data_IF_578502995048
#
_entry.id   IF_578502995048
#
_cell.length_a   1.000
_cell.length_b   1.000
_cell.length_c   1.000
_cell.angle_alpha   90.00
_cell.angle_beta   90.00
_cell.angle_gamma   90.00
#
_symmetry.space_group_name_H-M   'P 1'
#
loop_
_entity.id
_entity.type
_entity.pdbx_description
1 polymer ?
#
# COMPACT_ATOMS: atom_id res chain seq x y z
N UNK A 1 2.48 39.82 30.30
CA UNK A 1 1.62 39.21 29.33
C UNK A 1 2.26 37.55 29.40
N UNK A 2 1.81 36.36 29.72
CA UNK A 2 2.57 35.32 30.37
C UNK A 2 2.79 34.81 29.02
N UNK A 3 4.04 34.16 28.23
CA UNK A 3 4.26 33.10 27.70
C UNK A 3 3.76 31.77 27.44
N UNK A 4 2.73 31.29 26.81
CA UNK A 4 2.32 29.71 27.35
C UNK A 4 3.34 29.04 26.57
N UNK A 5 4.42 28.39 27.19
CA UNK A 5 5.05 27.37 26.92
C UNK A 5 4.21 26.24 26.57
N UNK A 6 4.21 26.22 25.35
CA UNK A 6 3.56 25.08 24.44
C UNK A 6 4.77 24.12 24.76
N UNK A 7 4.54 23.12 25.53
CA UNK A 7 5.68 21.96 25.87
C UNK A 7 5.12 20.98 24.86
N UNK A 8 5.57 21.16 23.72
CA UNK A 8 5.26 20.28 22.51
C UNK A 8 6.31 18.87 23.06
N UNK A 9 5.61 17.50 23.52
CA UNK A 9 6.20 16.39 24.16
C UNK A 9 6.43 15.77 23.25
N UNK A 10 7.98 15.37 22.56
CA UNK A 10 8.30 14.60 21.67
C UNK A 10 7.74 13.36 21.20
N UNK A 11 8.01 13.08 20.24
CA UNK A 11 7.58 11.30 19.99
C UNK A 11 8.18 10.54 20.64
N UNK A 12 7.92 9.27 21.23
CA UNK A 12 8.21 8.17 21.46
C UNK A 12 9.75 7.69 20.78
N UNK A 13 10.50 7.77 21.30
CA UNK A 13 11.90 6.98 20.36
C UNK A 13 11.40 5.04 20.39
N UNK A 14 11.20 4.92 18.55
CA UNK A 14 11.32 3.65 18.43
C UNK A 14 12.70 2.64 18.36
N UNK A 15 12.63 1.47 18.71
CA UNK A 15 13.41 0.31 17.91
C UNK A 15 14.06 -0.09 19.56
N UNK A 16 14.75 -1.49 19.08
CA UNK A 16 15.45 -2.03 20.26
C UNK A 16 16.90 -2.18 19.69
N UNK A 17 17.80 -2.38 20.29
CA UNK A 17 19.11 -2.75 20.27
C UNK A 17 19.17 -4.20 20.77
N UNK A 18 19.69 -4.95 20.11
CA UNK A 18 20.22 -6.65 20.11
C UNK A 18 21.39 -6.70 21.26
N UNK A 19 21.35 -7.97 21.44
CA UNK A 19 22.20 -8.36 22.69
C UNK A 19 23.34 -8.68 21.82
N UNK A 20 24.49 -7.60 21.46
CA UNK A 20 25.38 -7.14 20.71
C UNK A 20 26.94 -6.89 21.65
N UNK A 21 27.80 -7.04 21.08
CA UNK A 21 28.82 -6.44 21.89
C UNK A 21 28.48 -4.45 21.12
N UNK A 22 29.55 -4.13 22.07
CA UNK A 22 29.69 -2.41 22.58
C UNK A 22 29.39 -1.73 20.75
N UNK A 23 30.30 -2.28 20.00
CA UNK A 23 30.81 -1.37 18.88
C UNK A 23 29.26 -1.73 17.91
N UNK A 24 28.59 -2.83 17.91
CA UNK A 24 27.22 -3.23 16.99
C UNK A 24 26.42 -2.57 18.12
N UNK A 25 26.06 -2.03 18.83
CA UNK A 25 25.56 -1.79 20.17
C UNK A 25 25.42 -0.37 19.81
N UNK A 26 26.27 0.88 19.68
CA UNK A 26 27.14 1.71 18.97
C UNK A 26 26.14 2.31 17.67
N UNK A 27 26.40 1.37 16.87
CA UNK A 27 25.92 1.47 15.07
C UNK A 27 24.46 1.52 15.08
N UNK A 28 23.98 0.26 15.75
CA UNK A 28 22.43 0.55 15.69
C UNK A 28 22.27 1.77 16.54
N UNK A 29 22.20 1.96 17.64
CA UNK A 29 21.95 3.49 18.27
C UNK A 29 22.16 4.57 17.43
N UNK A 30 22.98 4.58 16.79
CA UNK A 30 23.55 5.92 15.69
C UNK A 30 22.60 5.70 14.82
N UNK A 31 22.10 4.68 14.22
CA UNK A 31 21.50 4.46 13.03
C UNK A 31 19.83 4.88 13.58
N UNK A 32 19.71 4.25 14.55
CA UNK A 32 18.14 4.53 15.03
C UNK A 32 17.76 6.34 15.40
N UNK A 33 19.20 6.68 15.88
CA UNK A 33 19.00 8.52 16.16
C UNK A 33 19.05 9.19 15.11
N UNK A 34 19.81 8.71 14.02
CA UNK A 34 19.53 9.41 12.93
C UNK A 34 18.70 9.37 11.94
N UNK A 35 17.84 8.36 11.80
CA UNK A 35 16.85 7.92 11.09
C UNK A 35 15.44 8.70 11.71
N UNK A 36 15.60 8.89 13.33
CA UNK A 36 14.54 9.65 14.49
C UNK A 36 15.09 11.23 14.00
N UNK A 37 16.12 11.61 14.12
CA UNK A 37 16.09 13.19 13.55
C UNK A 37 16.04 13.60 11.99
N UNK A 38 16.03 12.48 11.40
CA UNK A 38 15.64 13.32 9.91
C UNK A 38 14.39 13.53 9.93
N UNK A 39 13.50 12.20 10.51
CA UNK A 39 11.98 12.54 10.56
C UNK A 39 11.50 13.60 10.97
N UNK A 40 12.28 14.27 12.16
CA UNK A 40 11.66 15.01 13.11
C UNK A 40 12.09 16.32 12.50
N UNK A 41 12.97 16.64 11.26
CA UNK A 41 13.65 17.62 10.49
C UNK A 41 12.66 18.31 10.45
N UNK A 42 12.81 19.77 10.36
CA UNK A 42 11.59 21.13 10.39
C UNK A 42 12.53 21.98 9.69
N UNK A 43 11.52 22.82 9.19
CA UNK A 43 12.68 24.53 8.51
C UNK A 43 12.79 24.70 9.45
N UNK A 44 12.29 25.01 10.75
CA UNK A 44 13.18 25.48 12.17
C UNK A 44 13.65 24.55 13.14
N UNK A 45 14.66 24.53 13.67
CA UNK A 45 15.61 24.20 14.75
C UNK A 45 14.43 23.89 15.84
N UNK A 46 14.35 22.39 16.09
CA UNK A 46 13.61 22.19 17.26
C UNK A 46 14.82 21.36 18.63
N UNK A 47 13.85 21.43 19.65
CA UNK A 47 14.35 20.06 20.71
C UNK A 47 14.51 18.64 20.60
N UNK A 48 15.55 18.68 20.44
CA UNK A 48 15.88 16.44 20.67
C UNK A 48 15.42 16.57 22.06
N UNK A 49 15.80 15.14 21.41
CA UNK A 49 16.11 13.61 22.66
C UNK A 49 17.58 14.42 23.82
N UNK A 50 16.99 14.30 25.24
CA UNK A 50 17.91 14.94 26.10
C UNK A 50 19.12 13.64 26.57
N UNK A 51 20.17 13.15 26.31
CA UNK A 51 21.41 12.41 26.24
C UNK A 51 20.58 11.58 27.24
N UNK A 52 20.36 11.71 28.71
CA UNK A 52 19.78 10.50 29.68
C UNK A 52 18.68 9.85 29.30
N UNK A 53 17.59 10.72 28.45
CA UNK A 53 16.23 10.01 28.42
C UNK A 53 17.02 8.94 27.25
N UNK A 54 17.68 9.49 25.93
CA UNK A 54 18.28 8.17 25.39
C UNK A 54 19.21 6.77 26.09
N UNK A 55 19.63 7.29 27.07
CA UNK A 55 20.53 6.21 27.74
C UNK A 55 19.41 5.71 28.42
N UNK A 56 18.49 5.89 28.99
CA UNK A 56 17.59 4.94 30.03
C UNK A 56 16.61 4.09 29.04
N UNK A 57 16.17 4.66 27.72
CA UNK A 57 14.94 4.45 26.92
C UNK A 57 16.04 2.80 26.25
N UNK A 58 17.08 3.26 26.40
CA UNK A 58 17.80 1.92 25.13
C UNK A 58 18.97 0.99 26.07
N UNK A 59 18.75 1.46 27.56
CA UNK A 59 19.92 1.14 28.66
C UNK A 59 20.73 0.70 27.95
N UNK A 60 21.59 2.17 28.27
CA UNK A 60 22.95 2.00 27.57
C UNK A 60 23.83 2.95 28.00
N UNK A 61 25.15 3.45 28.43
CA UNK A 61 25.50 4.41 28.97
C UNK A 61 25.81 5.79 28.57
N UNK A 62 25.59 6.51 28.95
CA UNK A 62 25.92 8.30 29.19
C UNK A 62 26.82 8.27 28.21
N UNK A 63 28.27 7.81 28.04
CA UNK A 63 29.27 8.14 26.99
C UNK A 63 29.06 7.52 25.79
N UNK A 64 28.32 6.37 25.64
CA UNK A 64 27.77 6.05 24.00
C UNK A 64 26.65 6.69 23.91
N UNK A 65 25.60 7.12 24.24
CA UNK A 65 24.89 8.05 23.99
C UNK A 65 25.71 9.53 23.36
N UNK A 66 26.38 9.68 24.17
CA UNK A 66 27.55 11.19 23.91
C UNK A 66 28.20 10.96 22.70
N UNK A 67 28.67 9.87 22.28
CA UNK A 67 29.29 9.36 21.14
C UNK A 67 28.56 9.58 19.71
N UNK A 68 27.27 8.98 19.87
CA UNK A 68 26.93 9.04 18.90
C UNK A 68 25.78 10.38 18.41
N UNK A 69 26.09 10.73 19.92
CA UNK A 69 25.45 12.74 19.33
C UNK A 69 26.54 12.96 18.92
N UNK A 70 27.75 13.09 19.10
CA UNK A 70 28.59 13.97 18.27
C UNK A 70 29.00 13.40 16.68
N UNK A 71 28.88 11.87 16.70
CA UNK A 71 28.53 11.64 15.01
C UNK A 71 27.52 12.51 14.19
N UNK A 72 26.44 12.32 15.18
CA UNK A 72 25.04 13.27 14.38
C UNK A 72 25.48 14.81 14.64
N UNK A 73 26.27 15.50 15.36
CA UNK A 73 26.21 16.67 15.25
C UNK A 73 28.18 16.83 13.95
N UNK A 74 28.35 15.70 13.78
CA UNK A 74 29.54 16.13 12.65
C UNK A 74 29.22 15.76 11.44
N UNK A 75 27.53 15.00 11.57
CA UNK A 75 26.78 14.82 10.04
C UNK A 75 25.94 15.94 9.84
N UNK A 76 25.90 17.33 10.89
CA UNK A 76 25.25 18.04 10.68
C UNK A 76 23.88 17.99 11.38
N UNK A 77 23.17 17.03 11.96
CA UNK A 77 21.76 16.82 12.08
C UNK A 77 21.62 17.64 13.27
N UNK A 78 22.29 17.76 14.20
CA UNK A 78 22.15 18.20 15.36
C UNK A 78 23.41 19.16 15.85
N UNK A 79 23.08 20.17 16.59
CA UNK A 79 23.85 21.21 17.91
C UNK A 79 23.25 20.88 19.04
N UNK A 80 24.57 21.04 19.83
CA UNK A 80 24.51 21.66 21.23
C UNK A 80 24.58 22.50 21.30
N UNK A 81 24.17 23.17 22.31
CA UNK A 81 23.99 24.06 23.01
C UNK A 81 24.11 24.24 24.21
N UNK A 82 25.23 24.96 24.95
CA UNK A 82 25.64 25.29 26.26
C UNK A 82 24.64 25.79 26.95
N UNK A 83 24.47 24.84 28.09
CA UNK A 83 23.22 24.06 29.23
C UNK A 83 22.79 22.95 28.92
N UNK A 84 22.88 22.05 28.17
CA UNK A 84 22.36 20.64 27.88
C UNK A 84 21.02 20.64 27.89
N UNK A 85 20.54 21.86 26.26
CA UNK A 85 20.00 21.39 25.17
C UNK A 85 20.42 20.99 23.91
N UNK A 86 20.20 19.91 23.42
CA UNK A 86 20.17 19.02 21.78
C UNK A 86 19.74 19.78 21.25
N UNK A 87 20.01 20.66 19.95
CA UNK A 87 19.05 20.80 19.02
C UNK A 87 18.67 20.12 17.52
N UNK A 88 17.81 19.31 17.11
CA UNK A 88 17.69 19.16 15.68
C UNK A 88 18.32 20.61 14.97
N UNK A 89 18.88 20.45 14.10
CA UNK A 89 19.34 21.69 13.03
C UNK A 89 17.90 21.82 12.09
N UNK A 90 17.17 22.75 11.55
CA UNK A 90 16.23 23.17 11.07
C UNK A 90 16.75 22.54 9.69
N UNK A 91 16.39 22.49 8.39
CA UNK A 91 16.66 22.55 6.89
C UNK A 91 17.24 23.76 6.30
N UNK A 92 18.12 24.16 6.32
CA UNK A 92 18.50 25.51 5.45
C UNK A 92 17.47 25.67 4.18
N UNK A 93 17.41 27.37 4.55
CA UNK A 93 16.51 28.13 3.49
C UNK A 93 17.21 28.08 1.96
N UNK A 94 17.26 27.28 1.52
CA UNK A 94 17.80 27.61 -0.32
C UNK A 94 18.04 26.31 -1.40
N UNK A 95 18.23 24.77 -1.08
CA UNK A 95 18.11 24.49 -2.02
C UNK A 95 18.09 22.80 -2.59
N UNK A 96 17.70 22.31 -0.85
CA UNK A 96 17.57 20.68 -0.97
C UNK A 96 15.99 20.71 -0.56
N UNK A 97 15.51 20.33 -1.57
CA UNK A 97 14.11 19.97 -1.65
C UNK A 97 14.15 18.44 0.09
N UNK A 98 13.51 18.99 0.97
CA UNK A 98 13.39 18.69 1.96
C UNK A 98 13.01 17.20 2.15
N UNK A 99 13.70 16.48 1.96
CA UNK A 99 13.12 14.54 2.15
C UNK A 99 13.20 14.71 3.12
N UNK A 100 11.62 14.25 3.25
CA UNK A 100 10.78 14.00 4.99
C UNK A 100 11.33 13.08 5.41
N UNK A 101 11.43 11.74 4.64
CA UNK A 101 11.61 10.46 5.00
C UNK A 101 11.27 9.72 3.54
N UNK A 102 12.22 8.72 3.62
CA UNK A 102 11.97 7.70 2.31
C UNK A 102 11.18 6.08 2.43
N UNK A 103 9.86 6.21 1.93
CA UNK A 103 8.65 5.48 1.99
C UNK A 103 9.77 4.45 1.13
N UNK A 104 9.37 3.08 1.85
CA UNK A 104 9.60 1.73 1.03
C UNK A 104 8.35 0.99 1.01
N UNK A 105 8.51 0.49 -0.51
CA UNK A 105 7.03 0.06 -0.78
C UNK A 105 7.49 -1.32 -1.08
N UNK A 106 7.24 -2.20 -0.29
CA UNK A 106 7.74 -3.92 -0.60
C UNK A 106 6.65 -4.28 -1.49
N UNK A 107 7.36 -5.08 -2.98
CA UNK A 107 5.89 -5.80 -3.24
C UNK A 107 6.87 -6.85 -4.65
N UNK A 108 6.22 -8.39 -4.83
CA UNK A 108 6.68 -9.04 -5.84
C UNK A 108 6.60 -8.58 -6.92
N UNK A 109 8.02 -8.90 -7.49
CA UNK A 109 7.99 -7.81 -8.88
C UNK A 109 7.31 -8.67 -10.11
N UNK A 110 7.00 -10.05 -9.96
CA UNK A 110 5.79 -10.58 -10.40
C UNK A 110 4.36 -9.77 -10.28
N UNK A 111 4.24 -9.59 -9.19
CA UNK A 111 2.82 -8.92 -8.93
C UNK A 111 2.71 -7.45 -9.26
N UNK A 112 3.74 -6.57 -9.62
CA UNK A 112 4.25 -5.26 -9.58
C UNK A 112 3.56 -5.28 -11.54
N UNK A 113 4.65 -6.35 -12.26
CA UNK A 113 4.35 -6.34 -13.69
C UNK A 113 2.68 -6.71 -14.39
N UNK A 114 2.61 -7.70 -13.31
CA UNK A 114 0.98 -8.14 -14.11
C UNK A 114 -0.07 -8.06 -13.59
N UNK A 115 -0.17 -7.37 -12.04
CA UNK A 115 -1.32 -6.93 -11.58
C UNK A 115 -1.49 -5.47 -11.32
N UNK A 116 -2.47 -4.93 -12.43
CA UNK A 116 -2.50 -3.41 -12.43
C UNK A 116 -3.44 -2.44 -11.10
N UNK A 117 -3.79 -3.63 -9.83
CA UNK A 117 -3.91 -3.08 -8.69
C UNK A 117 -2.76 -2.57 -7.95
N UNK A 118 -1.82 -3.68 -8.28
CA UNK A 118 -0.27 -3.47 -7.84
C UNK A 118 0.47 -2.36 -7.87
N UNK A 119 0.64 -1.89 -9.33
CA UNK A 119 0.63 -0.48 -10.22
C UNK A 119 0.02 0.87 -9.78
N UNK A 120 -1.52 0.77 -9.68
CA UNK A 120 -2.22 1.99 -9.51
C UNK A 120 -1.84 2.11 -7.61
N UNK A 121 -1.42 0.78 -6.91
CA UNK A 121 -1.52 1.23 -5.69
C UNK A 121 0.09 2.08 -5.72
N UNK A 122 1.06 1.62 -6.03
CA UNK A 122 2.31 1.97 -6.37
C UNK A 122 2.30 3.21 -6.76
N UNK A 123 2.03 3.29 -7.90
CA UNK A 123 1.84 4.98 -8.82
C UNK A 123 1.16 6.04 -7.78
N UNK A 124 -0.08 6.12 -7.32
CA UNK A 124 -0.79 6.76 -6.74
C UNK A 124 -0.27 7.22 -5.29
N UNK A 125 0.03 6.39 -4.90
CA UNK A 125 1.13 6.53 -3.88
C UNK A 125 2.61 7.21 -3.80
N UNK A 126 3.11 6.68 -4.59
CA UNK A 126 4.30 7.61 -4.90
C UNK A 126 4.13 9.27 -5.40
N UNK A 127 3.20 9.52 -6.37
CA UNK A 127 2.56 11.15 -6.41
C UNK A 127 2.16 11.35 -5.58
N UNK A 128 1.54 11.12 -4.73
CA UNK A 128 0.64 11.78 -3.54
C UNK A 128 2.01 12.07 -2.48
N UNK A 129 2.54 10.92 -2.00
CA UNK A 129 4.12 11.21 -1.53
C UNK A 129 5.32 11.68 -2.23
N UNK A 130 5.43 12.06 -2.94
CA UNK A 130 6.16 12.98 -3.75
C UNK A 130 5.62 14.89 -3.51
N UNK A 131 4.02 14.84 -3.74
CA UNK A 131 3.51 16.10 -3.60
C UNK A 131 4.22 16.68 -2.15
N UNK A 132 4.11 15.71 -0.83
CA UNK A 132 4.32 15.96 0.30
C UNK A 132 5.66 15.62 0.76
N UNK A 133 6.89 15.83 -0.17
CA UNK A 133 8.51 15.95 0.44
C UNK A 133 9.06 14.91 0.44
N UNK A 134 8.24 13.78 0.30
CA UNK A 134 8.57 11.89 0.67
C UNK A 134 9.51 11.91 -0.62
N UNK A 135 10.52 10.34 -0.61
CA UNK A 135 10.37 9.93 -1.54
C UNK A 135 10.70 8.60 -1.69
N UNK A 136 10.05 7.89 -2.48
CA UNK A 136 9.65 6.44 -2.49
C UNK A 136 10.69 5.82 -3.28
N UNK A 137 11.09 4.86 -2.38
CA UNK A 137 11.84 3.34 -3.09
C UNK A 137 11.10 2.24 -3.20
N UNK A 138 11.08 1.49 -4.63
CA UNK A 138 9.96 0.36 -4.71
C UNK A 138 11.06 -1.13 -4.14
N UNK A 139 10.76 -1.35 -3.29
CA UNK A 139 11.67 -2.51 -2.80
C UNK A 139 10.93 -3.82 -3.51
N UNK A 140 11.34 -4.11 -4.56
CA UNK A 140 10.88 -5.10 -5.17
C UNK A 140 11.65 -6.70 -5.00
N UNK A 141 11.05 -7.79 -5.07
CA UNK A 141 11.45 -8.80 -4.72
C UNK A 141 10.98 -10.35 -5.44
N UNK A 142 11.33 -11.12 -5.72
CA UNK A 142 10.72 -12.33 -6.25
C UNK A 142 11.67 -13.62 -5.49
N UNK A 143 10.67 -14.60 -5.33
CA UNK A 143 10.81 -16.08 -5.18
C UNK A 143 11.59 -16.30 -3.71
N UNK A 144 13.05 -16.47 -3.78
CA UNK A 144 13.75 -16.91 -2.63
C UNK A 144 14.21 -15.35 -2.18
N UNK A 145 14.28 -14.24 -2.52
CA UNK A 145 13.89 -12.91 -2.16
C UNK A 145 13.01 -12.64 -0.76
N UNK A 146 11.76 -13.41 -0.92
CA UNK A 146 11.01 -13.08 0.00
C UNK A 146 11.08 -13.38 1.09
N UNK A 147 11.95 -12.92 1.94
CA UNK A 147 12.33 -13.20 3.49
C UNK A 147 12.78 -11.77 4.17
N UNK A 148 12.44 -11.93 5.19
CA UNK A 148 12.74 -11.09 6.41
C UNK A 148 14.25 -10.15 6.15
N UNK A 149 15.24 -11.07 6.49
CA UNK A 149 16.16 -10.44 6.44
C UNK A 149 16.80 -9.63 5.29
N UNK A 150 16.64 -10.35 3.95
CA UNK A 150 16.79 -9.58 2.89
C UNK A 150 16.17 -8.12 2.40
N UNK A 151 14.43 -8.45 3.24
CA UNK A 151 13.68 -6.90 2.74
C UNK A 151 14.39 -5.81 4.14
N UNK A 152 15.09 -6.34 5.66
CA UNK A 152 15.57 -5.77 6.22
C UNK A 152 16.87 -5.32 5.92
N UNK A 153 17.57 -5.71 4.53
CA UNK A 153 18.88 -5.10 4.53
C UNK A 153 18.88 -4.63 3.61
N UNK A 154 17.83 -4.21 2.07
CA UNK A 154 17.57 -3.24 1.63
C UNK A 154 16.78 -2.24 1.78
N UNK A 155 15.89 -2.60 3.12
CA UNK A 155 15.28 -1.34 3.93
C UNK A 155 16.87 -0.15 4.72
N UNK A 156 17.72 -0.88 4.94
CA UNK A 156 18.70 -0.06 5.56
C UNK A 156 19.53 0.43 4.70
N UNK A 157 20.17 -0.64 3.02
CA UNK A 157 20.99 0.04 2.45
C UNK A 157 19.99 1.42 1.54
N UNK A 158 19.05 1.46 1.37
CA UNK A 158 17.73 2.64 1.53
C UNK A 158 17.80 3.31 2.13
N UNK A 159 18.17 3.57 3.03
CA UNK A 159 17.59 4.07 4.19
C UNK A 159 16.02 4.50 4.33
N UNK A 160 15.65 3.45 4.55
CA UNK A 160 14.00 3.74 4.66
C UNK A 160 13.48 3.62 5.83
N UNK A 161 12.81 5.06 6.35
CA UNK A 161 12.48 5.07 7.66
C UNK A 161 11.04 4.90 7.77
N UNK A 162 10.65 3.91 6.84
CA UNK A 162 8.71 3.53 6.65
C UNK A 162 8.93 2.70 5.82
N UNK A 163 8.14 1.66 6.10
CA UNK A 163 7.53 0.74 5.14
C UNK A 163 6.22 0.92 5.06
N UNK A 164 5.88 1.19 3.50
CA UNK A 164 4.08 0.55 3.04
C UNK A 164 3.93 -0.47 2.81
N UNK A 165 2.94 -1.58 2.96
CA UNK A 165 3.38 -2.64 2.76
C UNK A 165 1.92 -2.90 1.88
N UNK A 166 1.58 -2.85 0.84
CA UNK A 166 0.63 -3.80 0.40
C UNK A 166 0.35 -4.69 -0.03
N UNK A 167 -1.17 -5.37 0.25
CA UNK A 167 -0.72 -6.68 0.18
C UNK A 167 0.39 -7.92 1.19
N UNK A 168 0.01 -7.29 2.16
CA UNK A 168 1.19 -8.14 3.09
C UNK A 168 0.95 -9.69 2.96
N UNK A 169 2.81 -10.27 2.73
CA UNK A 169 2.35 -11.73 2.65
C UNK A 169 2.98 -12.41 3.13
N UNK A 170 3.51 -14.05 3.69
CA UNK A 170 3.84 -14.36 4.73
C UNK A 170 4.95 -14.03 5.57
N UNK A 171 5.88 -13.62 4.38
CA UNK A 171 6.94 -13.12 5.41
C UNK A 171 6.83 -11.82 6.04
N UNK A 172 6.18 -11.06 5.75
CA UNK A 172 5.73 -9.81 6.35
C UNK A 172 5.22 -9.39 7.97
N UNK A 173 4.99 -10.20 8.67
CA UNK A 173 5.21 -10.87 10.12
C UNK A 173 6.09 -10.22 10.49
N UNK A 174 7.62 -11.72 10.56
CA UNK A 174 8.49 -11.50 10.60
C UNK A 174 9.35 -10.26 10.28
N UNK A 175 9.31 -10.15 9.16
CA UNK A 175 9.74 -8.90 8.43
C UNK A 175 9.45 -7.19 9.49
N UNK A 176 8.10 -7.85 9.73
CA UNK A 176 7.25 -6.01 10.75
C UNK A 176 7.67 -6.11 12.06
N UNK A 177 8.21 -6.92 12.78
CA UNK A 177 8.84 -7.55 13.78
C UNK A 177 10.86 -7.26 13.75
N UNK A 178 11.07 -7.34 12.75
CA UNK A 178 13.00 -6.92 12.72
C UNK A 178 12.50 -5.41 12.31
N UNK A 179 11.65 -4.66 11.27
CA UNK A 179 11.34 -3.34 11.40
C UNK A 179 11.20 -2.67 12.34
N UNK A 180 10.56 -3.05 13.18
CA UNK A 180 10.15 -2.51 14.36
C UNK A 180 11.30 -2.47 15.10
N UNK A 181 11.74 -3.37 15.86
CA UNK A 181 13.23 -3.33 16.40
C UNK A 181 14.49 -2.41 15.38
N UNK A 182 14.55 -2.48 14.64
CA UNK A 182 15.50 -1.46 13.55
C UNK A 182 14.47 0.14 13.84
N UNK A 183 13.62 0.27 14.53
CA UNK A 183 12.93 1.88 14.53
C UNK A 183 12.42 2.01 12.89
N UNK A 184 12.42 1.27 12.19
CA UNK A 184 11.65 1.80 10.95
C UNK A 184 10.10 1.32 11.10
N UNK A 185 9.24 1.99 10.57
CA UNK A 185 7.57 2.47 10.25
C UNK A 185 6.92 1.51 9.47
N UNK A 186 6.14 0.21 10.00
CA UNK A 186 5.73 -0.06 9.19
C UNK A 186 4.25 0.12 8.86
N UNK A 187 3.69 0.04 7.84
CA UNK A 187 1.83 0.50 7.48
C UNK A 187 1.50 -0.91 6.42
N UNK A 188 0.68 -1.63 7.00
CA UNK A 188 0.03 -2.73 6.14
C UNK A 188 -1.24 -1.92 5.31
N UNK A 189 -1.72 -1.93 4.43
CA UNK A 189 -2.62 -2.19 3.61
C UNK A 189 -3.29 -3.55 3.09
N UNK A 190 -4.18 -3.75 3.31
CA UNK A 190 -5.18 -5.15 3.00
C UNK A 190 -5.81 -4.75 1.67
N UNK A 191 -6.22 -5.98 0.99
CA UNK A 191 -7.17 -5.80 -0.35
C UNK A 191 -7.90 -7.07 -0.51
N UNK A 192 -8.49 -7.28 -0.04
CA UNK A 192 -9.66 -7.91 -0.24
C UNK A 192 -9.08 -9.34 0.20
N UNK A 193 -8.34 -9.12 1.19
CA UNK A 193 -7.42 -10.56 1.68
C UNK A 193 -7.32 -10.22 3.16
N UNK A 194 -8.11 -11.51 4.00
CA UNK A 194 -7.39 -11.15 5.68
C UNK A 194 -6.35 -11.19 5.81
N UNK A 195 -5.44 -9.84 5.89
CA UNK A 195 -4.24 -10.18 6.14
C UNK A 195 -3.72 -10.61 7.93
N UNK A 196 -3.10 -11.47 7.61
CA UNK A 196 -2.69 -12.37 8.99
C UNK A 196 -1.82 -11.17 10.12
N UNK A 197 -1.71 -10.18 9.71
CA UNK A 197 -1.28 -8.73 10.03
C UNK A 197 -2.11 -7.52 10.21
N UNK A 198 -2.67 -7.24 11.70
CA UNK A 198 -3.03 -5.93 11.80
C UNK A 198 -2.72 -4.76 10.50
N UNK A 199 -3.57 -4.70 9.07
CA UNK A 199 -3.59 -3.55 8.47
C UNK A 199 -3.95 -2.57 8.86
N UNK A 200 -3.68 -1.25 8.75
CA UNK A 200 -4.01 0.41 9.16
C UNK A 200 -5.18 0.40 8.24
N UNK A 201 -5.20 -0.01 6.97
CA UNK A 201 -5.93 0.74 5.48
C UNK A 201 -6.24 -1.25 5.24
N UNK A 202 -7.57 -1.04 4.52
CA UNK A 202 -8.42 -2.04 4.01
C UNK A 202 -9.03 -1.35 2.67
N UNK A 203 -8.95 -2.08 1.92
CA UNK A 203 -9.20 -1.71 0.46
C UNK A 203 -10.58 -2.49 0.16
N UNK A 204 -12.23 -2.41 0.26
CA UNK A 204 -13.13 -3.67 0.10
C UNK A 204 -13.81 -2.95 -1.37
N UNK A 205 -14.37 -4.36 -2.08
CA UNK A 205 -15.41 -4.09 -2.95
C UNK A 205 -16.83 -4.69 -2.93
N UNK A 206 -16.84 -5.19 -1.83
CA UNK A 206 -18.27 -5.27 -1.69
C UNK A 206 -19.45 -5.06 -2.11
N UNK A 207 -19.52 -3.89 -1.18
CA UNK A 207 -20.38 -2.67 -1.68
C UNK A 207 -20.90 -2.26 -2.96
N UNK A 208 -19.53 -2.01 -4.13
CA UNK A 208 -19.32 -1.34 -5.43
C UNK A 208 -20.22 -2.72 -6.22
N UNK A 209 -19.71 -4.37 -5.45
CA UNK A 209 -20.46 -5.70 -6.48
C UNK A 209 -21.60 -5.88 -5.93
N UNK A 210 -21.73 -5.56 -4.58
CA UNK A 210 -23.30 -5.96 -4.12
C UNK A 210 -24.05 -4.66 -5.04
N UNK A 211 -23.78 -3.84 -4.91
CA UNK A 211 -24.95 -2.48 -5.93
C UNK A 211 -24.40 -2.94 -7.50
N UNK A 212 -23.76 -3.85 -8.44
CA UNK A 212 -23.87 -3.67 -9.49
C UNK A 212 -24.59 -5.21 -9.95
N UNK A 213 -24.57 -6.23 -8.90
CA UNK A 213 -25.30 -6.86 -8.97
C UNK A 213 -26.97 -7.02 -8.46
N UNK A 214 -26.96 -5.93 -7.72
CA UNK A 214 -28.37 -5.24 -7.36
C UNK A 214 -29.52 -4.92 -8.65
N UNK A 215 -28.75 -4.50 -8.94
CA UNK A 215 -28.79 -3.29 -10.71
C UNK A 215 -29.04 -4.67 -11.68
N UNK A 216 -28.28 -5.71 -12.08
CA UNK A 216 -28.42 -6.26 -12.54
C UNK A 216 -29.72 -7.94 -12.51
N UNK A 217 -29.70 -8.29 -10.75
CA UNK A 217 -31.03 -8.95 -10.52
C UNK A 217 -32.03 -8.27 -10.98
N UNK A 218 -32.02 -6.82 -10.18
CA UNK A 218 -33.71 -5.68 -10.63
C UNK A 218 -33.93 -5.24 -12.09
N UNK A 219 -32.76 -4.99 -12.85
CA UNK A 219 -33.31 -4.20 -13.89
C UNK A 219 -32.80 -5.21 -15.04
N UNK A 220 -31.92 -5.86 -14.76
CA UNK A 220 -31.56 -7.12 -16.24
C UNK A 220 -32.37 -8.27 -16.16
N UNK A 221 -32.71 -8.75 -14.81
CA UNK A 221 -33.01 -9.86 -14.92
C UNK A 221 -32.26 -11.24 -14.76
N UNK A 222 -31.06 -10.75 -14.59
CA UNK A 222 -29.67 -11.74 -14.61
C UNK A 222 -30.30 -12.87 -13.43
N UNK A 223 -29.97 -14.24 -13.85
CA UNK A 223 -30.41 -15.45 -12.66
C UNK A 223 -29.02 -15.67 -12.14
N UNK A 224 -28.17 -15.94 -13.49
CA UNK A 224 -26.81 -16.39 -13.06
C UNK A 224 -26.12 -15.48 -13.18
N UNK A 225 -24.76 -15.76 -12.66
CA UNK A 225 -22.90 -15.03 -12.86
C UNK A 225 -22.33 -15.98 -13.37
N UNK A 226 -21.46 -16.00 -14.34
CA UNK A 226 -20.02 -16.65 -13.88
C UNK A 226 -19.15 -15.50 -13.56
N UNK A 227 -18.24 -16.10 -12.93
CA UNK A 227 -17.33 -15.79 -11.55
C UNK A 227 -15.75 -15.94 -12.84
N UNK A 228 -15.04 -15.15 -13.28
CA UNK A 228 -13.95 -15.47 -14.02
C UNK A 228 -12.83 -14.83 -13.33
N UNK A 229 -11.78 -15.75 -13.00
CA UNK A 229 -10.47 -15.63 -12.62
C UNK A 229 -9.09 -15.98 -12.99
N UNK A 230 -8.35 -15.42 -12.94
CA UNK A 230 -6.96 -15.90 -13.51
C UNK A 230 -6.21 -16.12 -12.38
N UNK A 231 -4.91 -17.34 -12.33
CA UNK A 231 -4.54 -17.65 -11.39
C UNK A 231 -4.71 -18.70 -9.88
N UNK A 232 -3.92 -18.24 -9.38
CA UNK A 232 -4.15 -18.91 -7.62
C UNK A 232 -5.70 -17.99 -6.89
N UNK A 233 -6.45 -18.85 -6.74
CA UNK A 233 -7.85 -18.07 -6.23
C UNK A 233 -7.24 -17.51 -4.80
N UNK A 234 -7.49 -16.57 -4.76
CA UNK A 234 -7.92 -16.47 -3.06
C UNK A 234 -9.20 -16.75 -2.45
N UNK A 235 -9.29 -17.42 -1.66
CA UNK A 235 -10.26 -18.38 -1.19
C UNK A 235 -10.93 -17.46 -0.17
N UNK A 236 -10.59 -16.15 0.24
CA UNK A 236 -11.46 -15.17 1.23
C UNK A 236 -12.38 -14.54 -0.24
N UNK A 237 -11.68 -14.25 -1.05
CA UNK A 237 -12.28 -13.51 -2.07
C UNK A 237 -13.86 -13.97 -2.30
N UNK A 238 -13.63 -15.36 -2.36
CA UNK A 238 -14.54 -16.13 -3.02
C UNK A 238 -15.48 -16.35 -1.98
N UNK A 239 -15.19 -16.90 -0.89
CA UNK A 239 -16.19 -17.11 0.48
C UNK A 239 -17.24 -15.53 0.18
N UNK A 240 -16.40 -14.74 0.58
CA UNK A 240 -17.30 -13.01 0.56
C UNK A 240 -18.23 -13.18 -0.71
N UNK A 241 -17.68 -13.53 -2.29
CA UNK A 241 -18.53 -13.56 -3.02
C UNK A 241 -19.64 -14.10 -3.06
N UNK A 242 -19.48 -15.44 -3.01
CA UNK A 242 -20.55 -16.98 -2.85
C UNK A 242 -21.25 -16.42 -1.59
N UNK A 243 -21.27 -15.86 -0.47
CA UNK A 243 -22.05 -15.74 0.21
C UNK A 243 -23.10 -14.44 -0.15
N UNK A 244 -22.43 -13.69 -0.50
CA UNK A 244 -23.01 -12.28 -1.57
C UNK A 244 -24.23 -12.97 -2.19
N UNK A 245 -23.59 -13.80 -3.19
CA UNK A 245 -24.45 -14.38 -4.58
C UNK A 245 -25.83 -14.96 -3.76
N UNK A 246 -25.37 -15.90 -2.80
CA UNK A 246 -26.31 -16.53 -1.87
C UNK A 246 -27.28 -15.60 -1.52
N UNK A 247 -26.78 -14.69 -0.41
CA UNK A 247 -27.57 -13.67 -0.22
C UNK A 247 -28.61 -13.54 -1.04
N UNK A 248 -28.21 -12.92 -1.84
CA UNK A 248 -29.15 -12.69 -3.52
C UNK A 248 -29.98 -13.46 -4.25
N UNK A 249 -29.82 -14.79 -4.02
CA UNK A 249 -30.39 -15.80 -4.68
C UNK A 249 -30.10 -15.54 -6.31
N UNK A 250 -28.61 -15.34 -6.57
CA UNK A 250 -28.09 -15.76 -8.10
C UNK A 250 -27.49 -16.60 -8.09
N UNK A 251 -27.77 -17.54 -9.21
CA UNK A 251 -26.72 -18.82 -9.33
C UNK A 251 -25.65 -18.35 -9.44
N UNK A 252 -24.09 -18.82 -9.11
CA UNK A 252 -22.75 -18.89 -9.30
C UNK A 252 -22.12 -19.65 -10.32
N UNK A 253 -21.22 -19.74 -10.76
CA UNK A 253 -20.28 -20.75 -11.01
C UNK A 253 -18.88 -19.89 -10.88
N UNK A 254 -17.66 -20.35 -10.35
CA UNK A 254 -16.40 -19.79 -11.16
C UNK A 254 -15.77 -20.37 -12.18
N UNK A 255 -15.10 -19.98 -12.73
CA UNK A 255 -14.49 -20.00 -14.00
C UNK A 255 -13.36 -19.59 -14.33
N UNK A 256 -11.78 -20.82 -14.40
CA UNK A 256 -10.51 -20.38 -14.32
C UNK A 256 -10.00 -20.12 -15.86
N UNK A 257 -9.44 -18.78 -16.15
CA UNK A 257 -9.17 -18.53 -17.33
C UNK A 257 -7.47 -18.83 -17.49
N UNK A 258 -7.36 -18.95 -18.54
CA UNK A 258 -5.61 -19.14 -18.68
C UNK A 258 -5.20 -18.81 -19.88
N UNK A 259 -3.94 -19.17 -19.83
CA UNK A 259 -3.25 -18.13 -21.39
C UNK A 259 -3.85 -19.65 -22.50
N UNK A 260 -4.06 -20.46 -22.43
CA UNK A 260 -4.40 -21.53 -23.69
C UNK A 260 -5.69 -21.90 -24.42
N UNK A 261 -6.99 -21.20 -22.54
CA UNK A 261 -8.48 -21.02 -22.93
C UNK A 261 -8.87 -20.20 -23.11
N UNK A 262 -8.30 -18.93 -22.97
CA UNK A 262 -8.99 -17.87 -23.32
C UNK A 262 -10.03 -17.47 -24.24
N UNK A 263 -9.65 -17.81 -25.83
CA UNK A 263 -10.41 -17.53 -27.12
C UNK A 263 -11.62 -18.15 -26.85
N UNK A 264 -11.72 -19.75 -26.46
CA UNK A 264 -12.69 -20.30 -26.03
C UNK A 264 -13.37 -20.40 -25.14
N UNK A 265 -12.81 -20.07 -24.10
CA UNK A 265 -13.81 -19.44 -22.69
C UNK A 265 -14.67 -18.13 -23.08
N UNK A 266 -13.82 -17.30 -23.49
CA UNK A 266 -14.98 -15.54 -24.11
C UNK A 266 -16.18 -16.33 -25.14
N UNK A 267 -15.98 -17.25 -26.20
CA UNK A 267 -16.40 -17.69 -26.45
C UNK A 267 -17.71 -18.66 -25.97
N UNK A 268 -17.53 -19.53 -25.68
CA UNK A 268 -18.61 -20.15 -23.77
C UNK A 268 -19.07 -18.77 -23.26
N UNK A 269 -18.71 -18.11 -23.08
CA UNK A 269 -19.55 -16.88 -21.94
C UNK A 269 -20.08 -16.15 -22.97
N UNK A 270 -19.86 -16.05 -24.39
CA UNK A 270 -20.68 -15.04 -25.27
C UNK A 270 -22.05 -15.80 -25.27
N UNK A 271 -21.98 -17.30 -25.12
CA UNK A 271 -23.22 -18.06 -25.48
C UNK A 271 -24.20 -18.26 -25.02
N UNK A 272 -24.15 -17.85 -23.60
CA UNK A 272 -24.78 -18.04 -22.91
C UNK A 272 -25.81 -16.30 -22.51
N UNK A 273 -27.20 -16.25 -22.68
CA UNK A 273 -27.20 -14.84 -22.73
C UNK A 273 -28.09 -14.47 -21.39
N UNK A 274 -28.28 -15.37 -20.36
CA UNK A 274 -28.82 -15.10 -18.68
C UNK A 274 -27.82 -14.59 -17.82
N UNK A 275 -26.74 -14.84 -18.52
CA UNK A 275 -25.75 -15.02 -17.43
C UNK A 275 -25.16 -13.56 -17.00
N UNK A 276 -24.83 -12.94 -16.52
CA UNK A 276 -23.84 -11.53 -16.09
C UNK A 276 -22.31 -12.64 -15.95
N UNK A 277 -20.99 -11.72 -16.38
CA UNK A 277 -19.94 -12.16 -16.19
C UNK A 277 -19.08 -10.87 -15.35
N UNK A 278 -18.46 -11.75 -14.26
CA UNK A 278 -17.63 -10.95 -13.27
C UNK A 278 -16.20 -11.26 -14.03
N UNK A 279 -15.55 -10.30 -14.13
CA UNK A 279 -14.24 -10.30 -14.30
C UNK A 279 -13.28 -10.21 -13.14
N UNK A 280 -12.55 -10.79 -12.59
CA UNK A 280 -11.38 -10.49 -11.30
C UNK A 280 -10.45 -10.32 -12.04
N UNK A 281 -9.52 -9.06 -11.49
CA UNK A 281 -8.54 -8.16 -12.13
C UNK A 281 -7.66 -8.99 -13.15
N UNK A 282 -6.86 -10.04 -12.56
CA UNK A 282 -6.09 -10.33 -13.41
C UNK A 282 -6.98 -11.23 -14.74
N UNK A 283 -8.13 -11.89 -14.51
CA UNK A 283 -8.50 -12.27 -15.82
C UNK A 283 -9.10 -10.86 -16.65
N UNK A 284 -9.28 -10.46 -16.19
CA UNK A 284 -9.69 -8.83 -17.27
C UNK A 284 -8.76 -8.60 -18.11
N UNK A 285 -7.19 -8.60 -17.64
CA UNK A 285 -6.18 -8.28 -18.09
C UNK A 285 -5.66 -8.95 -19.15
N UNK A 286 -6.07 -10.75 -18.49
CA UNK A 286 -5.57 -11.59 -19.56
C UNK A 286 -6.53 -11.56 -20.70
N UNK A 287 -7.71 -11.65 -20.53
CA UNK A 287 -8.68 -11.25 -22.00
C UNK A 287 -8.34 -10.30 -22.84
N UNK A 288 -7.75 -9.05 -21.81
CA UNK A 288 -7.82 -7.42 -22.83
C UNK A 288 -6.32 -8.16 -23.33
N UNK A 289 -5.36 -8.32 -22.80
CA UNK A 289 -4.48 -8.84 -23.59
C UNK A 289 -4.02 -9.39 -24.83
N UNK A 290 -4.85 -10.73 -24.62
CA UNK A 290 -4.60 -12.17 -25.16
C UNK A 290 -5.80 -12.37 -26.34
N UNK A 291 -7.30 -11.69 -26.23
CA UNK A 291 -8.30 -11.64 -27.08
C UNK A 291 -9.41 -10.49 -26.84
N UNK A 292 -8.50 -9.05 -27.27
CA UNK A 292 -9.09 -8.04 -27.32
C UNK A 292 -10.39 -7.53 -27.59
N UNK A 293 -10.33 -7.83 -29.22
CA UNK A 293 -12.00 -8.05 -29.88
C UNK A 293 -12.46 -9.19 -29.55
N UNK A 294 -11.90 -9.92 -29.12
CA UNK A 294 -13.17 -11.46 -28.58
C UNK A 294 -13.89 -10.74 -26.96
N UNK A 295 -13.03 -10.61 -26.17
CA UNK A 295 -13.65 -9.14 -24.43
C UNK A 295 -14.54 -8.11 -25.48
N UNK A 296 -14.25 -7.31 -26.51
CA UNK A 296 -15.46 -6.39 -26.81
C UNK A 296 -16.41 -7.06 -26.84
N UNK A 297 -16.46 -7.97 -28.04
CA UNK A 297 -17.89 -8.66 -28.58
C UNK A 297 -18.35 -8.88 -27.04
N UNK A 298 -18.12 -10.04 -26.03
CA UNK A 298 -19.26 -10.15 -25.33
C UNK A 298 -19.13 -9.03 -24.52
N UNK A 299 -18.72 -7.60 -24.18
CA UNK A 299 -18.90 -6.74 -23.70
C UNK A 299 -20.50 -5.88 -24.27
N UNK A 300 -19.99 -6.21 -25.81
CA UNK A 300 -21.32 -5.43 -26.39
C UNK A 300 -22.80 -6.55 -26.80
N UNK A 301 -22.50 -7.66 -25.82
CA UNK A 301 -23.79 -8.85 -26.45
C UNK A 301 -23.95 -9.09 -24.68
N UNK A 302 -23.15 -8.51 -23.48
CA UNK A 302 -23.36 -8.94 -22.40
C UNK A 302 -23.43 -7.99 -21.21
N UNK A 303 -23.60 -8.46 -20.01
CA UNK A 303 -23.45 -7.36 -18.66
C UNK A 303 -21.96 -8.18 -18.25
N UNK A 304 -21.05 -7.44 -18.35
CA UNK A 304 -19.64 -7.91 -17.72
C UNK A 304 -19.67 -6.65 -16.73
N UNK A 305 -18.78 -7.63 -15.44
CA UNK A 305 -18.63 -6.22 -14.81
C UNK A 305 -16.82 -6.79 -14.52
N UNK A 306 -16.28 -5.22 -14.37
CA UNK A 306 -14.94 -5.27 -14.45
C UNK A 306 -14.27 -5.17 -12.77
N UNK A 307 -13.45 -5.80 -12.23
CA UNK A 307 -13.13 -5.33 -10.91
C UNK A 307 -11.65 -5.58 -10.37
N UNK A 308 -11.49 -4.40 -10.64
CA UNK A 308 -9.98 -4.07 -10.52
C UNK A 308 -9.07 -3.79 -11.80
N UNK A 309 -10.39 -4.20 -13.26
CA UNK A 309 -9.52 -4.83 -14.34
C UNK A 309 -9.02 -3.68 -14.83
N UNK A 310 -8.69 -4.16 -16.17
CA UNK A 310 -7.14 -3.05 -16.96
C UNK A 310 -8.94 -2.35 -18.09
N UNK A 311 -8.25 -0.83 -17.35
CA UNK A 311 -8.97 0.37 -17.40
C UNK A 311 -8.23 1.13 -19.00
N UNK A 312 -7.13 0.15 -19.50
CA UNK A 312 -6.13 0.59 -20.59
C UNK A 312 -6.04 0.19 -21.74
N UNK A 313 -5.75 0.89 -22.71
CA UNK A 313 -5.62 0.22 -24.12
C UNK A 313 -6.08 -0.04 -24.53
N UNK A 314 -6.62 -1.56 -24.93
CA UNK A 314 -7.67 -2.34 -25.52
C UNK A 314 -9.26 -1.34 -25.68
N UNK A 315 -9.34 -1.05 -25.33
CA UNK A 315 -10.29 -0.20 -24.71
C UNK A 315 -10.44 1.34 -25.48
N UNK A 316 -9.35 2.07 -25.61
CA UNK A 316 -8.96 2.98 -26.05
C UNK A 316 -9.46 3.88 -27.61
N UNK A 317 -9.65 2.68 -28.35
CA UNK A 317 -9.99 2.78 -29.49
C UNK A 317 -11.67 2.63 -29.63
N UNK A 318 -12.30 1.62 -29.12
CA UNK A 318 -13.18 1.58 -28.89
C UNK A 318 -14.55 2.19 -28.16
N UNK A 319 -15.26 3.56 -28.21
CA UNK A 319 -16.26 4.13 -27.60
C UNK A 319 -17.64 3.16 -27.38
N UNK A 320 -17.77 2.40 -27.46
CA UNK A 320 -18.83 1.53 -27.54
C UNK A 320 -18.83 0.56 -26.74
N UNK A 321 -17.71 0.21 -26.20
CA UNK A 321 -17.38 -0.84 -25.53
C UNK A 321 -18.09 -0.43 -23.77
N UNK A 322 -19.17 -1.08 -22.85
CA UNK A 322 -19.43 -0.49 -22.10
C UNK A 322 -19.08 -1.84 -20.66
N UNK A 323 -19.09 -1.56 -19.45
CA UNK A 323 -18.91 -2.80 -18.38
C UNK A 323 -19.12 -1.54 -17.13
N UNK A 324 -19.78 -2.69 -16.29
CA UNK A 324 -19.87 -2.44 -14.97
C UNK A 324 -18.35 -2.45 -14.16
N UNK A 325 -18.14 -1.57 -13.39
CA UNK A 325 -17.18 -1.44 -12.75
C UNK A 325 -17.23 -1.01 -11.56
N UNK A 326 -16.54 -1.86 -10.60
CA UNK A 326 -15.94 -1.56 -9.16
C UNK A 326 -14.55 -1.53 -9.37
N UNK A 327 -14.35 -0.27 -8.92
CA UNK A 327 -13.22 0.13 -8.63
C UNK A 327 -12.17 1.10 -7.43
N UNK A 328 -11.19 0.46 -6.83
CA UNK A 328 -10.71 1.80 -5.90
C UNK A 328 -10.51 3.23 -6.36
N UNK A 329 -10.73 4.40 -5.38
CA UNK A 329 -10.15 5.17 -5.94
C UNK A 329 -8.79 5.16 -4.82
N UNK A 330 -8.00 5.01 -6.15
CA UNK A 330 -6.45 4.76 -5.73
C UNK A 330 -6.17 6.45 -5.69
N UNK A 331 -6.30 7.07 -5.60
CA UNK A 331 -6.10 8.57 -5.42
C UNK A 331 -6.50 8.85 -3.90
N UNK A 332 -7.67 8.73 -3.48
CA UNK A 332 -8.29 8.72 -2.24
C UNK A 332 -7.77 7.83 -1.43
N UNK A 333 -7.23 6.39 -1.51
CA UNK A 333 -6.44 6.05 -0.71
C UNK A 333 -5.12 6.18 -0.43
N UNK A 334 -4.08 6.66 -1.29
CA UNK A 334 -2.79 7.49 -1.50
C UNK A 334 -2.76 8.51 -0.44
N UNK A 335 -4.18 9.59 -0.90
CA UNK A 335 -4.23 10.87 -0.28
C UNK A 335 -4.26 10.61 1.38
N UNK A 336 -5.09 9.82 2.22
CA UNK A 336 -5.30 9.19 3.16
C UNK A 336 -4.04 8.79 3.66
N UNK A 337 -3.64 7.68 3.27
CA UNK A 337 -2.29 6.99 3.48
C UNK A 337 -1.06 8.16 3.96
N UNK A 338 -1.04 9.23 2.81
CA UNK A 338 0.11 9.95 2.53
C UNK A 338 -0.33 11.03 4.17
N UNK A 339 -1.41 11.34 4.54
CA UNK A 339 -1.70 12.49 5.50
C UNK A 339 -1.68 11.44 7.18
N UNK A 340 -1.63 10.00 7.22
CA UNK A 340 -1.97 9.45 8.29
C UNK A 340 0.20 9.36 8.36
N UNK A 341 0.61 8.86 7.83
CA UNK A 341 1.94 9.34 7.63
C UNK A 341 2.68 10.85 8.16
N UNK A 342 2.50 11.57 7.40
CA UNK A 342 2.55 12.79 8.16
C UNK A 342 2.15 13.27 9.50
N UNK A 343 0.85 12.78 9.95
CA UNK A 343 0.55 12.93 11.38
C UNK A 343 1.79 12.40 12.08
N UNK A 344 2.22 11.55 12.16
CA UNK A 344 2.83 10.47 13.43
C UNK A 344 2.23 10.00 14.27
N UNK A 345 1.11 9.80 14.22
CA UNK A 345 -0.10 9.03 14.99
C UNK A 345 0.73 7.55 15.06
N UNK A 346 1.06 6.93 16.40
CA UNK A 346 1.24 5.43 16.81
C UNK A 346 -0.16 4.49 15.56
N UNK A 347 0.97 3.82 15.19
CA UNK A 347 -0.24 2.68 14.05
C UNK A 347 -0.67 1.52 15.47
N UNK A 348 -0.42 1.71 16.33
CA UNK A 348 -0.82 0.67 16.72
C UNK A 348 -2.28 1.12 17.60
N UNK A 349 -3.25 1.38 16.25
CA UNK A 349 -4.88 1.50 16.29
C UNK A 349 -5.40 -0.15 16.31
N UNK A 350 -6.15 -0.36 17.32
CA UNK A 350 -7.30 -1.29 16.90
C UNK A 350 -8.12 -1.24 15.99
N UNK A 351 -8.47 -0.11 14.88
CA UNK A 351 -9.15 0.10 14.12
C UNK A 351 -8.55 0.16 12.56
N UNK A 352 -9.02 -0.48 11.82
CA UNK A 352 -8.62 0.00 10.26
C UNK A 352 -9.64 0.52 9.57
N UNK A 353 -9.15 1.17 8.58
CA UNK A 353 -9.54 2.40 8.18
C UNK A 353 -10.10 1.69 6.56
N UNK A 354 -11.71 1.25 6.53
CA UNK A 354 -11.93 0.95 5.20
C UNK A 354 -12.28 1.76 4.22
N UNK A 355 -11.44 1.69 2.93
CA UNK A 355 -11.94 1.99 1.79
C UNK A 355 -12.67 1.12 1.06
N UNK A 356 -14.26 1.73 0.73
CA UNK A 356 -15.25 1.29 -0.05
C UNK A 356 -14.60 1.47 -1.79
N UNK A 357 -14.52 0.89 -2.51
CA UNK A 357 -14.72 0.84 -4.33
C UNK A 357 -15.82 1.45 -4.70
N UNK A 358 -15.69 2.52 -5.80
CA UNK A 358 -16.77 2.97 -6.67
C UNK A 358 -17.24 1.87 -7.48
N UNK A 359 -18.85 1.85 -7.33
CA UNK A 359 -19.62 0.69 -8.51
C UNK A 359 -20.55 1.75 -9.79
N UNK A 360 -19.84 1.94 -10.81
CA UNK A 360 -20.09 2.37 -12.19
C UNK A 360 -20.50 1.50 -13.17
N UNK A 361 -22.10 1.95 -12.95
CA UNK A 361 -22.87 0.98 -14.14
C UNK A 361 -22.99 1.39 -15.31
N UNK A 362 -22.27 0.48 -16.44
CA UNK A 362 -22.82 0.55 -18.08
C UNK A 362 -21.42 1.89 -18.17
N UNK A 363 -20.24 2.06 -17.58
CA UNK A 363 -19.28 3.07 -18.05
C UNK A 363 -18.95 2.82 -19.26
N UNK A 364 -18.51 4.18 -20.19
CA UNK A 364 -17.75 3.36 -20.88
C UNK A 364 -16.31 3.28 -20.93
N UNK A 365 -15.94 2.67 -21.17
CA UNK A 365 -14.06 1.98 -20.94
C UNK A 365 -13.16 2.89 -21.57
N UNK A 366 -13.82 3.83 -22.83
CA UNK A 366 -12.83 4.65 -23.13
C UNK A 366 -12.69 6.09 -22.71
N UNK A 367 -13.74 6.26 -22.20
CA UNK A 367 -13.28 7.91 -20.97
C UNK A 367 -12.58 7.06 -19.79
N UNK A 368 -12.90 6.12 -18.96
CA UNK A 368 -12.13 5.51 -17.86
C UNK A 368 -10.87 5.34 -18.32
N UNK A 369 -10.36 5.05 -19.68
CA UNK A 369 -8.90 4.58 -19.77
C UNK A 369 -7.91 6.09 -19.70
N UNK A 370 -8.81 7.19 -19.86
CA UNK A 370 -8.19 8.12 -19.98
C UNK A 370 -7.97 8.82 -18.19
N UNK A 371 -8.51 8.93 -17.47
CA UNK A 371 -8.64 9.45 -16.21
C UNK A 371 -7.56 8.37 -15.23
N UNK A 372 -7.13 7.88 -15.63
CA UNK A 372 -5.62 6.88 -14.80
C UNK A 372 -4.36 7.20 -15.58
#
# INVERSE_FOLDING_TARGET
MARKKISRRLPALRGKLKLAGMNVKTEQLSEILRRTARRQQTDKPQVFYALRHVASRFDVSLSMVAAVYRQLENEGLLTRLRGSRTLLKGLDDGRQISVHSIVGVPMPLSSFLTRQKCRMFFMCTRRELQRRGFMTAGLFYEGAEARADFLLERVKHCNVDTVLWYQPDRCARETAGLLHDNGVRFVGVADGIISTLPCRFEISREKAISKILWAWKSREKIKKVSIVYAGRRSTVEEEQLEELLESMGLGYNFVEAGRANCEMLLDSLADKPENGIILLGEAASLFAFRAPDRLIAVMKRRRVALVDGPLSLPFAGDRTARADLAIADWQAVAHCITNELLTGKAFLCSESTVFEANAYLQAPLAEFAQMI
#
